data_IF_193788635391
#
_entry.id   IF_193788635391
#
_cell.length_a   1.000
_cell.length_b   1.000
_cell.length_c   1.000
_cell.angle_alpha   90.00
_cell.angle_beta   90.00
_cell.angle_gamma   90.00
#
_symmetry.space_group_name_H-M   'P 1'
#
loop_
_entity.id
_entity.type
_entity.pdbx_description
1 polymer ?
#
# COMPACT_ATOMS: atom_id res chain seq x y z
N UNK A 1 -3.09 6.86 26.31
CA UNK A 1 -3.69 7.25 25.65
C UNK A 1 -3.97 6.34 23.97
N UNK A 2 -5.02 5.40 24.33
CA UNK A 2 -4.89 4.18 23.51
C UNK A 2 -5.65 4.53 21.93
N UNK A 3 -5.61 4.18 20.75
CA UNK A 3 -6.57 4.88 19.72
C UNK A 3 -6.87 3.94 19.24
N UNK A 4 -8.06 3.32 18.69
CA UNK A 4 -8.78 2.38 17.82
C UNK A 4 -9.02 2.51 16.19
N UNK A 5 -9.08 1.84 15.36
CA UNK A 5 -9.76 1.51 14.34
C UNK A 5 -11.51 2.46 14.25
N UNK A 6 -12.14 2.68 13.08
CA UNK A 6 -13.62 2.83 13.33
C UNK A 6 -13.97 1.31 13.28
N UNK A 7 -15.44 1.23 14.27
CA UNK A 7 -16.35 0.11 13.97
C UNK A 7 -17.08 0.80 12.31
N UNK A 8 -17.81 -0.93 11.55
CA UNK A 8 -18.21 -0.26 10.33
C UNK A 8 -19.67 0.40 10.72
N UNK A 9 -19.78 1.07 9.42
CA UNK A 9 -20.72 1.94 9.50
C UNK A 9 -22.58 1.17 10.54
N UNK A 10 -22.52 2.04 11.39
CA UNK A 10 -23.82 1.70 12.04
C UNK A 10 -23.80 1.41 13.30
N UNK A 11 -22.78 2.04 14.39
CA UNK A 11 -22.98 1.66 15.67
C UNK A 11 -22.06 2.69 16.47
N UNK A 12 -23.12 3.68 17.06
CA UNK A 12 -22.84 4.64 17.97
C UNK A 12 -22.14 4.07 19.22
N UNK A 13 -21.38 4.46 19.44
CA UNK A 13 -20.78 5.25 20.95
C UNK A 13 -19.17 5.50 20.97
N UNK A 14 -18.25 6.23 21.30
CA UNK A 14 -17.05 6.15 21.44
C UNK A 14 -16.53 5.58 22.64
N UNK A 15 -16.12 4.61 22.27
CA UNK A 15 -15.61 3.83 23.71
C UNK A 15 -13.94 4.99 24.38
N UNK A 16 -13.85 5.12 25.43
CA UNK A 16 -13.01 5.98 26.24
C UNK A 16 -11.71 5.97 24.98
N UNK A 17 -11.62 5.77 24.35
CA UNK A 17 -10.04 6.11 23.70
C UNK A 17 -10.74 6.87 22.05
N UNK A 18 -10.27 8.03 21.54
CA UNK A 18 -11.18 9.03 20.72
C UNK A 18 -10.83 7.84 19.21
N UNK A 19 -11.76 8.75 18.31
CA UNK A 19 -11.82 8.17 16.95
C UNK A 19 -10.87 8.94 16.38
N UNK A 20 -10.25 8.56 15.15
CA UNK A 20 -9.24 9.44 14.32
C UNK A 20 -10.15 9.75 13.02
N UNK A 21 -10.54 10.74 12.83
CA UNK A 21 -11.30 11.54 12.01
C UNK A 21 -10.48 11.62 9.98
N UNK A 22 -9.88 10.35 10.21
CA UNK A 22 -9.26 10.43 9.10
C UNK A 22 -9.88 8.79 7.68
N UNK A 23 -10.90 9.03 6.88
CA UNK A 23 -10.93 8.01 5.84
C UNK A 23 -11.57 6.94 6.81
N UNK A 24 -12.82 7.21 7.65
CA UNK A 24 -13.25 6.52 8.26
C UNK A 24 -12.41 5.67 9.51
N UNK A 25 -11.76 6.45 10.32
CA UNK A 25 -10.63 5.63 11.03
C UNK A 25 -9.46 4.89 10.57
N UNK A 26 -9.15 5.35 9.10
CA UNK A 26 -7.82 4.26 8.46
C UNK A 26 -6.91 4.69 9.17
N UNK A 27 -6.40 4.13 10.13
CA UNK A 27 -5.21 4.40 11.33
C UNK A 27 -4.12 4.28 10.26
N UNK A 28 -3.98 2.97 8.98
CA UNK A 28 -3.09 2.54 8.72
C UNK A 28 -2.62 3.74 7.67
N UNK A 29 -3.65 4.12 6.35
CA UNK A 29 -3.27 5.20 5.85
C UNK A 29 -2.83 6.65 6.49
N UNK A 30 -3.56 6.72 8.01
CA UNK A 30 -2.38 7.90 8.37
C UNK A 30 -1.22 7.53 8.89
N UNK A 31 -1.14 6.35 9.53
CA UNK A 31 0.54 6.25 9.64
C UNK A 31 1.27 6.08 8.80
N UNK A 32 0.83 6.03 7.70
CA UNK A 32 1.80 5.90 6.37
C UNK A 32 2.27 7.14 6.04
N UNK A 33 1.23 8.44 5.92
CA UNK A 33 1.42 10.09 5.64
C UNK A 33 2.16 10.54 7.05
N UNK A 34 2.22 9.93 8.06
CA UNK A 34 2.99 10.48 9.21
C UNK A 34 4.30 9.95 8.61
N UNK A 35 4.74 8.92 8.30
CA UNK A 35 6.06 7.98 8.40
C UNK A 35 7.09 8.64 7.25
N UNK A 36 6.20 9.35 6.33
CA UNK A 36 6.93 10.14 5.07
C UNK A 36 7.14 11.65 5.81
N UNK A 37 6.60 11.93 7.04
CA UNK A 37 7.45 13.14 7.53
C UNK A 37 8.62 13.02 8.39
N UNK A 38 8.86 11.98 8.75
CA UNK A 38 9.86 11.44 9.40
C UNK A 38 11.17 11.68 8.37
N UNK A 39 11.27 12.23 7.21
CA UNK A 39 12.53 12.34 6.09
C UNK A 39 13.31 11.27 5.69
N UNK A 40 13.96 11.64 4.47
CA UNK A 40 14.79 10.19 4.30
C UNK A 40 15.77 9.08 5.27
N UNK A 41 16.34 9.90 6.06
CA UNK A 41 17.03 9.05 7.06
C UNK A 41 16.12 7.81 7.67
N UNK A 42 14.82 7.75 7.75
CA UNK A 42 13.83 6.74 7.68
C UNK A 42 13.24 5.84 6.68
N UNK A 43 13.96 6.38 5.39
CA UNK A 43 12.88 5.85 4.44
C UNK A 43 13.28 4.47 4.60
N UNK A 44 14.57 3.65 4.45
CA UNK A 44 14.05 2.22 4.49
C UNK A 44 13.36 1.40 5.94
N UNK A 45 13.42 2.32 6.99
CA UNK A 45 12.01 1.50 7.90
C UNK A 45 10.84 1.94 7.57
N UNK A 46 10.60 2.90 7.04
CA UNK A 46 9.36 3.03 6.69
C UNK A 46 8.25 2.48 5.43
N UNK A 47 9.71 1.76 4.62
CA UNK A 47 9.04 1.40 3.44
C UNK A 47 9.04 -0.53 3.82
N UNK A 48 9.62 -0.84 4.54
CA UNK A 48 9.30 -2.12 5.63
C UNK A 48 8.40 -2.05 6.28
N UNK A 49 7.84 -1.13 7.36
CA UNK A 49 7.03 -1.13 7.75
C UNK A 49 5.40 -0.81 6.79
N UNK A 50 5.60 -0.16 6.32
CA UNK A 50 4.63 0.12 4.93
C UNK A 50 4.29 -1.55 4.00
N UNK A 51 5.62 -2.58 3.57
CA UNK A 51 5.45 -3.43 2.78
C UNK A 51 4.33 -4.20 3.96
N UNK A 52 5.32 -4.70 5.21
CA UNK A 52 4.80 -5.45 5.87
C UNK A 52 3.42 -4.84 6.19
N UNK A 53 2.24 -4.09 6.42
CA UNK A 53 0.91 -3.46 6.09
C UNK A 53 0.38 -3.74 5.35
N UNK A 54 0.93 -3.60 4.03
CA UNK A 54 0.19 -4.23 2.67
C UNK A 54 -1.29 -5.48 3.13
N UNK A 55 -0.07 -6.12 3.06
CA UNK A 55 -1.45 -7.26 3.12
C UNK A 55 -2.65 -7.40 4.16
N UNK A 56 -2.44 -6.63 4.67
CA UNK A 56 -3.76 -6.98 5.88
C UNK A 56 -4.38 -5.36 6.01
N UNK A 57 -4.51 -4.77 4.85
CA UNK A 57 -5.41 -3.39 4.33
C UNK A 57 -5.77 -3.94 3.33
N UNK A 58 -7.55 -3.29 3.34
CA UNK A 58 -8.70 -3.70 2.53
C UNK A 58 -8.32 -2.85 1.20
N UNK A 59 -8.37 -2.62 0.02
CA UNK A 59 -8.24 -1.71 -1.36
C UNK A 59 -8.77 0.18 -0.77
N UNK A 60 -9.54 0.18 -0.27
CA UNK A 60 -9.71 1.22 0.34
C UNK A 60 -8.80 2.05 1.11
N UNK A 61 -8.42 1.08 2.35
CA UNK A 61 -7.05 1.62 3.00
C UNK A 61 -5.80 1.29 2.32
N UNK A 62 -5.78 0.48 1.17
CA UNK A 62 -4.58 0.16 0.71
C UNK A 62 -3.86 1.16 -0.46
N UNK A 63 -5.22 2.04 -0.41
CA UNK A 63 -4.08 3.15 -1.26
C UNK A 63 -3.04 4.43 -1.00
N UNK A 64 -3.67 4.66 0.44
CA UNK A 64 -2.92 5.23 1.29
C UNK A 64 -1.58 4.45 1.83
N UNK A 65 -1.82 3.73 1.91
CA UNK A 65 -0.22 3.10 2.27
C UNK A 65 0.55 2.48 1.25
N UNK A 66 -0.09 1.95 -0.22
CA UNK A 66 0.70 1.64 -1.17
C UNK A 66 1.19 2.99 -2.06
N UNK A 67 0.66 4.13 -1.93
CA UNK A 67 0.90 5.64 -2.78
C UNK A 67 2.23 5.83 -1.44
N UNK A 68 2.13 5.91 -0.49
CA UNK A 68 3.44 6.32 0.01
C UNK A 68 4.74 5.24 -0.08
N UNK A 69 3.83 3.55 0.04
CA UNK A 69 5.10 2.33 -0.54
C UNK A 69 5.82 2.91 -1.78
N UNK A 70 4.73 3.00 -3.03
CA UNK A 70 5.46 3.55 -3.97
C UNK A 70 6.61 4.25 -4.30
N UNK A 71 6.29 5.12 -3.87
CA UNK A 71 6.71 6.98 -3.92
C UNK A 71 8.19 6.77 -2.83
N UNK A 72 8.45 5.77 -2.08
CA UNK A 72 9.63 5.00 -1.22
C UNK A 72 10.48 3.74 -2.39
N UNK A 73 9.24 3.34 -3.21
CA UNK A 73 10.49 1.78 -3.92
C UNK A 73 10.73 2.87 -5.06
N UNK A 74 10.16 4.12 -5.89
CA UNK A 74 10.43 4.60 -7.22
C UNK A 74 10.98 6.27 -6.85
N UNK A 75 11.89 6.09 -6.05
CA UNK A 75 12.11 7.74 -5.87
C UNK A 75 12.44 8.46 -7.06
N UNK A 76 12.93 7.72 -8.11
CA UNK A 76 13.08 8.47 -9.28
C UNK A 76 12.13 8.41 -10.53
N UNK A 77 10.99 8.07 -9.98
CA UNK A 77 9.84 8.20 -10.62
C UNK A 77 9.26 6.33 -11.21
N UNK A 78 8.36 6.91 -12.05
CA UNK A 78 8.23 5.41 -12.64
C UNK A 78 8.96 4.76 -13.49
N UNK A 79 8.92 3.24 -13.81
CA UNK A 79 9.74 2.74 -14.63
C UNK A 79 9.77 3.00 -16.55
N UNK A 80 10.36 2.99 -16.62
CA UNK A 80 10.07 2.92 -18.04
C UNK A 80 9.07 1.62 -18.99
N UNK A 81 8.17 1.57 -19.56
CA UNK A 81 7.71 0.70 -19.95
C UNK A 81 8.36 -0.47 -20.51
N UNK A 82 8.13 -1.86 -19.87
CA UNK A 82 8.82 -2.82 -20.58
C UNK A 82 10.03 -3.29 -19.99
N UNK A 83 10.54 -2.46 -18.97
CA UNK A 83 11.21 -2.28 -18.05
C UNK A 83 11.45 -4.71 -17.46
N UNK A 84 12.66 -5.23 -18.00
CA UNK A 84 12.65 -6.34 -17.47
C UNK A 84 12.29 -6.68 -16.10
N UNK A 85 11.78 -7.59 -15.13
CA UNK A 85 11.68 -7.80 -13.52
C UNK A 85 13.74 -7.71 -12.89
N UNK A 86 14.08 -8.13 -13.98
CA UNK A 86 15.76 -8.36 -13.54
C UNK A 86 16.15 -7.88 -13.68
N UNK A 87 15.64 -5.92 -13.67
CA UNK A 87 16.16 -4.83 -13.87
C UNK A 87 16.10 -3.73 -12.74
N UNK A 88 14.64 -4.90 -12.18
CA UNK A 88 14.30 -4.26 -10.49
C UNK A 88 15.25 -3.84 -9.38
N UNK A 89 15.65 -2.75 -9.36
CA UNK A 89 15.83 -2.62 -7.71
C UNK A 89 15.81 -3.53 -6.74
N UNK A 90 16.40 -4.08 -5.74
CA UNK A 90 15.79 -4.98 -4.22
C UNK A 90 14.45 -4.98 -3.77
N UNK A 91 13.88 -3.02 -3.63
CA UNK A 91 13.10 -2.16 -3.28
C UNK A 91 11.79 -2.43 -4.05
N UNK A 92 12.16 -2.18 -5.36
CA UNK A 92 10.85 -2.21 -6.29
C UNK A 92 10.32 -3.89 -6.52
N UNK A 93 11.45 -4.46 -6.26
CA UNK A 93 11.01 -6.50 -6.55
C UNK A 93 10.50 -6.42 -5.22
N UNK A 94 10.92 -6.17 -4.02
CA UNK A 94 9.79 -6.77 -2.62
C UNK A 94 8.86 -6.14 -2.90
N UNK A 95 8.46 -5.10 -3.36
CA UNK A 95 7.29 -4.32 -3.14
C UNK A 95 6.35 -4.86 -4.49
N UNK A 96 6.53 -5.51 -5.68
CA UNK A 96 6.21 -6.25 -6.54
C UNK A 96 6.19 -7.72 -6.13
N UNK A 97 6.95 -8.57 -5.40
CA UNK A 97 6.88 -9.48 -4.59
C UNK A 97 5.46 -9.70 -3.61
N UNK A 98 5.57 -8.63 -2.99
CA UNK A 98 4.52 -8.45 -1.80
C UNK A 98 3.54 -7.97 -2.67
N UNK A 99 2.95 -7.53 -3.07
CA UNK A 99 1.64 -6.75 -3.76
C UNK A 99 1.15 -8.27 -4.94
N UNK A 100 1.81 -9.37 -5.41
CA UNK A 100 1.83 -10.47 -6.14
C UNK A 100 1.49 -11.45 -5.36
N UNK A 101 1.85 -11.66 -4.18
CA UNK A 101 1.07 -12.58 -3.16
C UNK A 101 0.17 -12.00 -1.85
N UNK A 102 0.16 -10.98 -2.00
CA UNK A 102 -1.42 -10.17 -1.15
C UNK A 102 -2.66 -10.09 -2.07
N UNK A 103 -4.06 -10.53 -1.96
CA UNK A 103 -5.04 -10.45 -2.82
C UNK A 103 -5.73 -9.34 -1.66
N UNK A 104 -5.56 -8.68 -0.39
CA UNK A 104 -6.40 -8.19 -0.06
C UNK A 104 -6.27 -6.29 -0.59
N UNK A 105 -5.18 -6.03 -0.70
CA UNK A 105 -4.98 -4.74 -1.39
C UNK A 105 -5.78 -4.41 -2.34
N UNK A 106 -5.97 -5.79 -3.36
CA UNK A 106 -6.80 -5.44 -4.58
C UNK A 106 -8.14 -5.55 -4.64
N UNK A 107 -8.91 -5.77 -3.16
CA UNK A 107 -10.25 -6.00 -3.14
C UNK A 107 -10.86 -5.12 -2.38
N UNK A 108 -12.18 -4.90 -2.47
CA UNK A 108 -13.05 -4.09 -1.74
C UNK A 108 -14.05 -5.22 -1.62
N UNK A 109 -14.87 -5.37 0.23
CA UNK A 109 -15.70 -6.25 -0.03
C UNK A 109 -15.42 -7.40 -0.90
N UNK A 110 -14.85 -7.87 -0.80
CA UNK A 110 -14.02 -9.45 -1.32
C UNK A 110 -14.55 -9.00 -3.29
N UNK A 111 -14.60 -7.69 -3.86
CA UNK A 111 -14.51 -7.47 -5.49
C UNK A 111 -13.47 -7.04 -5.98
N UNK A 112 -13.08 -7.03 -7.02
CA UNK A 112 -12.04 -6.28 -7.33
C UNK A 112 -11.90 -4.64 -7.53
N UNK A 113 -10.94 -4.12 -7.01
CA UNK A 113 -10.67 -2.64 -6.48
C UNK A 113 -9.78 -1.93 -7.71
N UNK A 114 -10.03 -1.66 -9.22
CA UNK A 114 -9.62 -1.23 -9.90
C UNK A 114 -8.49 0.05 -9.55
N UNK A 115 -8.59 0.89 -8.68
CA UNK A 115 -7.74 1.83 -8.40
C UNK A 115 -6.40 1.77 -8.03
N UNK A 116 -6.20 0.37 -7.28
CA UNK A 116 -4.92 -0.53 -6.78
C UNK A 116 -4.31 -0.54 -8.02
N UNK A 117 -5.03 -1.32 -9.26
CA UNK A 117 -4.51 -1.48 -10.83
C UNK A 117 -4.38 -0.32 -11.28
N UNK A 118 -4.94 0.93 -10.92
CA UNK A 118 -3.90 2.01 -11.96
C UNK A 118 -3.20 2.83 -11.14
N UNK A 119 -3.50 2.66 -10.03
CA UNK A 119 -1.60 3.23 -8.92
C UNK A 119 -0.64 2.33 -9.29
N UNK A 120 -0.20 1.39 -9.70
CA UNK A 120 0.30 0.11 -9.58
C UNK A 120 0.95 0.32 -11.33
N UNK A 121 0.29 0.48 -12.27
CA UNK A 121 -0.08 1.00 -13.73
C UNK A 121 1.14 2.30 -13.51
N UNK A 122 0.34 3.17 -13.25
CA UNK A 122 1.39 4.66 -13.32
C UNK A 122 2.53 4.61 -12.96
N UNK A 123 3.20 3.26 -12.05
CA UNK A 123 5.06 3.11 -11.55
C UNK A 123 5.41 2.38 -12.66
N UNK A 124 4.32 1.90 -13.61
CA UNK A 124 5.27 1.06 -14.59
C UNK A 124 5.57 -0.23 -14.87
N UNK A 125 4.72 -1.17 -13.26
CA UNK A 125 4.59 -2.24 -12.86
C UNK A 125 3.10 -3.06 -13.67
N UNK A 126 3.30 -4.22 -14.04
CA UNK A 126 1.79 -5.02 -14.24
C UNK A 126 0.64 -4.51 -13.31
N UNK A 127 -0.37 -4.02 -13.63
CA UNK A 127 -1.47 -3.54 -13.30
C UNK A 127 -2.47 -4.63 -12.46
N UNK A 128 -2.35 -5.70 -12.30
CA UNK A 128 -2.96 -7.27 -11.56
C UNK A 128 -1.68 -7.93 -11.21
N UNK A 129 -2.65 -8.57 -9.85
CA UNK A 129 -1.56 -9.49 -8.93
C UNK A 129 -1.43 -10.92 -10.16
N UNK A 130 -1.76 -11.63 -11.15
CA UNK A 130 -1.71 -12.56 -11.97
C UNK A 130 -0.15 -12.29 -12.72
N UNK A 131 -0.63 -10.71 -13.49
CA UNK A 131 0.39 -10.38 -14.08
C UNK A 131 2.10 -9.82 -13.25
N UNK A 132 1.50 -9.45 -12.66
CA UNK A 132 2.70 -9.26 -11.55
C UNK A 132 3.30 -10.60 -11.31
N UNK A 133 2.75 -11.63 -10.90
CA UNK A 133 3.35 -13.17 -10.25
C UNK A 133 4.06 -13.40 -11.36
N UNK A 134 3.35 -13.38 -12.51
CA UNK A 134 4.02 -13.67 -14.23
C UNK A 134 5.21 -12.90 -14.40
N UNK A 135 4.96 -11.83 -14.12
CA UNK A 135 6.48 -10.75 -14.34
C UNK A 135 7.67 -11.22 -13.47
N UNK A 136 7.18 -11.47 -12.67
CA UNK A 136 8.31 -11.57 -11.61
C UNK A 136 9.31 -12.74 -11.55
N UNK A 137 8.28 -13.68 -12.25
CA UNK A 137 9.29 -15.12 -12.76
C UNK A 137 10.01 -14.91 -14.21
N UNK A 138 9.48 -14.42 -15.35
CA UNK A 138 10.52 -14.58 -16.12
C UNK A 138 11.56 -13.81 -16.13
#
# INVERSE_FOLDING_TARGET
>A
MTWTAAPPAGTDDPTDGGWLPFLNGDLSGYAGLTLRQLGPRHADRAFDALTDRLPAVSGDQSLTVLGETLRLAFPDGPLASGTPAASLTPRQRRLAEVLSHSPEPWLIDGEPFGNVAMLVGEYGLPDDRAALSAYLAA
#
